data_IF_106072292068
#
_entry.id   IF_106072292068
#
_cell.length_a   1.000
_cell.length_b   1.000
_cell.length_c   1.000
_cell.angle_alpha   90.00
_cell.angle_beta   90.00
_cell.angle_gamma   90.00
#
_symmetry.space_group_name_H-M   'P 1'
#
loop_
_entity.id
_entity.type
_entity.pdbx_description
1 polymer ?
#
# COMPACT_ATOMS: atom_id res chain seq x y z
N UNK A 1 16.91 0.87 5.20
CA UNK A 1 15.44 0.21 5.26
C UNK A 1 15.14 -0.86 5.82
N UNK A 2 16.19 -2.03 5.97
CA UNK A 2 15.48 -3.53 6.67
C UNK A 2 16.32 -2.83 8.30
N UNK A 3 17.20 -2.34 8.69
CA UNK A 3 17.93 -1.75 9.85
C UNK A 3 16.55 -0.88 10.72
N UNK A 4 15.92 -0.01 9.85
CA UNK A 4 14.82 0.62 10.27
C UNK A 4 13.62 -0.11 10.65
N UNK A 5 13.06 -1.47 10.31
CA UNK A 5 12.43 -2.37 10.49
C UNK A 5 12.30 -3.18 11.38
N UNK A 6 14.06 -3.72 11.73
CA UNK A 6 14.38 -4.63 12.79
C UNK A 6 14.17 -4.24 14.11
N UNK A 7 13.42 -5.33 14.76
CA UNK A 7 12.73 -4.84 16.28
C UNK A 7 11.72 -3.36 16.73
N UNK A 8 11.27 -2.76 15.45
CA UNK A 8 9.97 -2.17 15.16
C UNK A 8 8.92 -3.05 15.13
N UNK A 9 7.88 -2.49 16.23
CA UNK A 9 6.58 -3.75 16.39
C UNK A 9 5.50 -2.63 16.03
N UNK A 10 4.79 -2.82 14.35
CA UNK A 10 4.28 -1.66 14.48
C UNK A 10 2.50 -2.96 13.82
N UNK A 11 1.44 -2.07 13.76
CA UNK A 11 0.06 -2.21 13.51
C UNK A 11 0.10 -3.09 12.09
N UNK A 12 0.62 -1.94 11.02
CA UNK A 12 0.84 -2.51 9.73
C UNK A 12 1.90 -2.12 8.97
N UNK A 13 2.76 -2.94 8.06
CA UNK A 13 3.24 -2.13 6.96
C UNK A 13 2.95 -2.30 5.74
N UNK A 14 3.20 -0.99 5.35
CA UNK A 14 2.98 -0.60 3.47
C UNK A 14 3.46 -0.47 2.69
N UNK A 15 3.77 -0.66 1.44
CA UNK A 15 4.85 -0.80 0.39
C UNK A 15 3.96 0.16 -0.85
N UNK A 16 4.14 1.17 -0.88
CA UNK A 16 3.48 2.07 -2.43
C UNK A 16 4.49 1.65 -3.04
N UNK A 17 4.80 0.69 -4.23
CA UNK A 17 5.14 0.82 -5.07
C UNK A 17 6.57 0.95 -5.82
N UNK A 18 6.40 0.96 -7.33
CA UNK A 18 8.32 1.29 -7.63
C UNK A 18 9.52 0.21 -6.61
N UNK A 19 8.94 -1.00 -6.68
CA UNK A 19 10.24 -2.32 -5.75
C UNK A 19 10.77 -2.15 -7.17
N UNK A 20 11.44 -1.64 -8.14
CA UNK A 20 12.48 -1.33 -9.41
C UNK A 20 12.26 -0.71 -9.86
N UNK A 21 13.73 0.11 -10.08
CA UNK A 21 14.02 0.79 -11.72
C UNK A 21 15.16 0.46 -12.39
N UNK A 22 14.52 0.02 -13.97
CA UNK A 22 15.53 0.07 -14.94
C UNK A 22 15.25 -1.07 -16.06
N UNK A 23 15.61 -0.64 -16.44
CA UNK A 23 15.59 -1.99 -17.24
C UNK A 23 16.45 -2.96 -17.37
N UNK A 24 15.83 -4.42 -17.11
CA UNK A 24 17.19 -5.90 -17.16
C UNK A 24 17.76 -6.10 -15.83
N UNK A 25 18.02 -4.88 -15.05
CA UNK A 25 19.38 -5.39 -13.98
C UNK A 25 18.16 -6.40 -12.93
N UNK A 26 18.39 -7.51 -12.84
CA UNK A 26 17.38 -8.68 -12.08
C UNK A 26 16.18 -8.46 -11.10
N UNK A 27 15.21 -8.86 -11.62
CA UNK A 27 13.94 -8.75 -10.58
C UNK A 27 14.08 -9.39 -9.58
N UNK A 28 15.16 -10.24 -9.49
CA UNK A 28 15.69 -11.63 -8.34
C UNK A 28 16.94 -10.60 -7.34
N UNK A 29 17.49 -9.28 -7.93
CA UNK A 29 18.12 -8.88 -6.78
C UNK A 29 17.39 -8.18 -6.27
N UNK A 30 16.31 -7.12 -6.89
CA UNK A 30 15.40 -6.29 -5.80
C UNK A 30 14.12 -6.95 -5.06
N UNK A 31 13.94 -8.47 -5.55
CA UNK A 31 13.06 -9.21 -5.13
C UNK A 31 13.72 -10.01 -3.92
N UNK A 32 14.99 -9.91 -3.92
CA UNK A 32 15.86 -10.36 -2.72
C UNK A 32 16.01 -9.65 -1.70
N UNK A 33 16.50 -8.32 -1.78
CA UNK A 33 16.51 -7.20 -1.00
C UNK A 33 15.17 -6.96 -0.53
N UNK A 34 13.98 -6.98 -0.95
CA UNK A 34 13.01 -6.99 -0.95
C UNK A 34 12.15 -7.41 0.29
N UNK A 35 12.56 -8.74 0.04
CA UNK A 35 12.65 -9.94 0.98
C UNK A 35 12.98 -10.04 2.66
N UNK A 36 14.28 -9.80 2.54
CA UNK A 36 14.93 -9.29 3.73
C UNK A 36 14.19 -8.11 4.35
N UNK A 37 13.44 -7.30 3.59
CA UNK A 37 12.93 -6.09 4.66
C UNK A 37 11.61 -6.62 4.86
N UNK A 38 10.69 -7.40 4.47
CA UNK A 38 9.20 -8.12 4.82
C UNK A 38 10.14 -9.09 6.09
N UNK A 39 10.87 -10.36 5.73
CA UNK A 39 12.14 -10.54 6.85
C UNK A 39 11.80 -9.91 8.48
N UNK A 40 12.00 -8.76 8.32
CA UNK A 40 12.47 -8.00 9.07
C UNK A 40 11.36 -7.05 9.75
N UNK A 41 10.29 -7.17 8.89
CA UNK A 41 8.66 -6.26 9.75
C UNK A 41 8.20 -7.76 10.57
N UNK A 42 7.71 -6.84 11.44
CA UNK A 42 7.07 -7.23 12.92
C UNK A 42 5.55 -6.46 12.59
N UNK A 43 4.93 -7.02 11.98
CA UNK A 43 3.74 -6.07 11.77
C UNK A 43 2.62 -7.11 12.26
N UNK A 44 2.01 -6.75 12.88
CA UNK A 44 0.74 -7.35 13.43
C UNK A 44 0.17 -7.99 12.95
N UNK A 45 -0.64 -7.09 11.80
CA UNK A 45 -1.88 -7.40 11.46
C UNK A 45 -1.58 -7.77 9.77
N UNK A 46 -0.13 -7.17 9.22
CA UNK A 46 0.28 -7.93 8.00
C UNK A 46 0.65 -6.90 7.43
N UNK A 47 1.37 -6.92 5.88
CA UNK A 47 1.97 -6.37 5.14
C UNK A 47 1.38 -6.03 4.05
N UNK A 48 0.74 -4.68 3.17
CA UNK A 48 0.08 -4.81 2.19
C UNK A 48 0.79 -3.61 1.50
N UNK A 49 0.40 -3.70 0.09
CA UNK A 49 0.79 -3.32 -0.80
C UNK A 49 0.40 -2.90 -2.78
N UNK A 50 0.91 -1.97 -2.75
CA UNK A 50 0.37 -0.97 -4.56
C UNK A 50 1.76 -1.35 -5.38
N UNK A 51 1.17 -1.63 -6.55
CA UNK A 51 2.07 -1.28 -7.58
C UNK A 51 2.43 -0.22 -7.93
N UNK A 52 3.14 0.21 -8.30
CA UNK A 52 3.75 1.67 -9.22
C UNK A 52 4.01 1.87 -10.48
N UNK A 53 4.02 2.80 -10.73
CA UNK A 53 4.48 3.02 -12.77
C UNK A 53 5.83 2.32 -13.28
N UNK A 54 6.64 1.83 -12.25
CA UNK A 54 7.81 1.36 -12.51
C UNK A 54 7.69 -0.81 -12.63
N UNK A 55 6.12 -0.77 -11.95
CA UNK A 55 6.04 -2.52 -11.92
C UNK A 55 4.85 -2.86 -12.40
N UNK A 56 5.26 -3.58 -13.72
CA UNK A 56 4.26 -4.26 -13.95
C UNK A 56 2.71 -5.27 -13.49
N UNK A 57 1.53 -5.19 -13.89
CA UNK A 57 0.67 -5.81 -13.03
C UNK A 57 1.26 -7.75 -12.91
N UNK A 58 2.02 -8.18 -14.18
CA UNK A 58 2.39 -9.33 -14.01
C UNK A 58 3.31 -9.64 -12.70
N UNK A 59 4.09 -8.91 -12.17
CA UNK A 59 4.55 -8.85 -10.88
C UNK A 59 3.96 -8.35 -9.60
N UNK A 60 2.65 -8.63 -9.44
CA UNK A 60 2.68 -8.87 -8.37
C UNK A 60 2.25 -10.07 -7.42
N UNK A 61 2.05 -11.47 -8.23
CA UNK A 61 1.69 -12.47 -8.02
C UNK A 61 3.60 -13.07 -7.58
N UNK A 62 4.36 -12.35 -8.20
CA UNK A 62 6.12 -12.75 -7.08
C UNK A 62 6.57 -11.63 -5.85
N UNK A 63 5.75 -10.43 -5.89
CA UNK A 63 5.63 -9.33 -4.98
C UNK A 63 4.75 -10.17 -3.70
N UNK A 64 3.45 -10.98 -3.97
CA UNK A 64 2.72 -11.70 -2.58
C UNK A 64 3.45 -13.01 -2.55
N UNK A 65 4.08 -13.54 -2.87
CA UNK A 65 5.02 -14.89 -2.71
C UNK A 65 5.72 -14.18 -1.76
N UNK A 66 6.06 -13.01 -1.36
CA UNK A 66 6.75 -12.24 -0.15
C UNK A 66 6.35 -12.44 1.53
N UNK A 67 4.79 -12.37 1.09
CA UNK A 67 4.05 -12.20 2.03
C UNK A 67 3.34 -10.84 2.20
N UNK A 68 3.58 -10.38 0.85
CA UNK A 68 2.96 -8.87 0.86
C UNK A 68 1.45 -8.70 0.11
N UNK A 69 0.63 -8.45 0.47
CA UNK A 69 -0.63 -8.62 0.39
C UNK A 69 -0.46 -7.12 -0.93
N UNK A 70 -0.81 -7.44 -2.08
CA UNK A 70 -1.02 -6.70 -3.27
C UNK A 70 -2.60 -6.10 -3.34
N UNK A 71 -2.67 -4.55 -3.23
CA UNK A 71 -3.93 -4.26 -3.55
C UNK A 71 -4.30 -3.33 -4.96
N UNK A 72 -4.53 -3.64 -5.70
CA UNK A 72 -4.41 -3.22 -6.90
C UNK A 72 -6.15 -2.45 -7.37
N UNK A 73 -5.84 -0.91 -7.06
CA UNK A 73 -7.48 -0.43 -6.79
C UNK A 73 -8.68 -1.07 -6.24
N UNK A 74 -8.02 -1.76 -4.84
CA UNK A 74 -8.24 -3.03 -4.17
C UNK A 74 -8.69 -2.28 -2.96
N UNK A 75 -9.70 -2.43 -1.59
CA UNK A 75 -10.44 -2.22 -0.21
C UNK A 75 -10.51 -3.66 0.35
N UNK A 76 -9.69 -3.88 1.17
CA UNK A 76 -9.79 -4.97 2.13
C UNK A 76 -10.25 -3.84 3.52
N UNK A 77 -11.16 -4.94 4.26
CA UNK A 77 -11.17 -4.26 6.25
C UNK A 77 -9.81 -5.33 7.00
N UNK A 78 -9.65 -4.67 7.69
CA UNK A 78 -8.95 -4.98 8.95
C UNK A 78 -9.80 -4.59 10.41
N UNK A 79 -9.20 -5.27 11.25
CA UNK A 79 -9.84 -4.99 12.74
C UNK A 79 -8.47 -4.97 13.32
N UNK A 80 -8.06 -3.51 13.80
CA UNK A 80 -6.61 -3.04 14.85
C UNK A 80 -7.94 -2.27 15.81
N UNK A 81 -7.38 -3.04 16.68
CA UNK A 81 -7.48 -2.25 17.77
C UNK A 81 -8.89 -2.39 18.47
N UNK A 82 -9.89 -3.61 17.94
CA UNK A 82 -11.23 -2.98 18.11
C UNK A 82 -11.90 -2.50 17.41
N UNK A 83 -11.62 -1.49 16.23
CA UNK A 83 -11.33 -0.75 15.37
C UNK A 83 -11.79 -0.96 13.81
N UNK A 84 -12.55 -1.44 13.19
CA UNK A 84 -12.88 -2.02 11.88
C UNK A 84 -11.91 -0.28 10.87
N UNK A 85 -11.03 -0.80 10.42
CA UNK A 85 -9.94 -0.20 9.43
C UNK A 85 -10.43 -0.69 7.95
N UNK A 86 -10.32 0.24 6.67
CA UNK A 86 -10.51 -0.41 5.62
C UNK A 86 -9.06 0.36 4.89
N UNK A 87 -8.37 -0.27 4.54
CA UNK A 87 -7.26 -0.09 3.77
C UNK A 87 -7.42 -0.40 2.23
N UNK A 88 -7.17 0.73 1.47
CA UNK A 88 -7.27 1.13 0.26
C UNK A 88 -6.30 1.02 -0.39
N UNK A 89 -5.75 0.56 -1.57
CA UNK A 89 -4.94 0.54 -2.61
C UNK A 89 -5.22 0.90 -3.63
N UNK A 90 -4.61 2.27 -4.62
CA UNK A 90 -4.94 2.47 -5.36
C UNK A 90 -3.61 2.72 -6.15
N UNK A 91 -3.98 2.35 -7.77
CA UNK A 91 -2.85 1.97 -8.58
C UNK A 91 -1.99 3.69 -9.01
N UNK A 92 -0.64 3.62 -9.18
CA UNK A 92 -0.40 5.13 -9.37
C UNK A 92 -1.13 5.48 -10.58
N UNK A 93 -1.78 6.68 -10.50
CA UNK A 93 -1.88 7.77 -11.48
C UNK A 93 -1.56 7.76 -12.94
N UNK A 94 -0.17 7.70 -12.97
CA UNK A 94 0.44 8.09 -14.05
C UNK A 94 0.46 6.98 -15.15
N UNK A 95 -0.28 5.63 -14.35
CA UNK A 95 -0.66 4.33 -15.31
C UNK A 95 -1.82 4.70 -16.00
N UNK A 96 -2.49 5.74 -15.51
CA UNK A 96 -3.39 5.99 -16.06
C UNK A 96 -5.08 5.01 -15.69
N UNK A 97 -4.85 3.93 -14.87
CA UNK A 97 -5.36 3.00 -14.16
C UNK A 97 -6.02 2.91 -13.03
N UNK A 98 -5.57 4.05 -12.71
CA UNK A 98 -5.96 4.68 -10.81
C UNK A 98 -7.49 5.06 -11.02
N UNK A 99 -8.32 4.27 -10.34
CA UNK A 99 -9.72 4.13 -9.99
C UNK A 99 -9.78 4.40 -8.15
N UNK A 100 -9.49 5.72 -7.28
CA UNK A 100 -10.13 5.97 -6.31
C UNK A 100 -11.46 5.57 -6.14
N UNK A 101 -12.48 5.99 -6.67
CA UNK A 101 -13.71 6.02 -6.64
C UNK A 101 -14.55 5.23 -6.94
N UNK A 102 -13.59 3.96 -7.18
CA UNK A 102 -14.85 2.47 -7.29
C UNK A 102 -13.59 1.97 -5.85
N UNK A 103 -12.40 2.13 -5.94
CA UNK A 103 -11.67 1.56 -4.31
C UNK A 103 -12.08 1.90 -3.25
N UNK A 104 -12.50 3.28 -3.15
CA UNK A 104 -13.60 3.73 -1.76
C UNK A 104 -14.55 3.13 -1.95
N UNK A 105 -15.31 2.19 -2.36
CA UNK A 105 -16.70 1.50 -2.19
C UNK A 105 -17.09 0.72 -1.31
N UNK A 106 -16.72 1.46 -0.16
CA UNK A 106 -16.93 0.26 0.85
C UNK A 106 -18.24 0.53 1.72
N UNK A 107 -18.73 -1.54 2.04
CA UNK A 107 -20.24 -1.65 2.18
C UNK A 107 -20.46 -1.16 3.67
N UNK A 108 -19.44 -1.01 4.40
CA UNK A 108 -19.33 -1.08 6.01
C UNK A 108 -18.53 0.41 6.27
N UNK A 109 -19.36 1.10 7.63
CA UNK A 109 -19.47 2.14 7.51
C UNK A 109 -17.61 1.86 8.78
N UNK A 110 -16.45 2.52 8.18
CA UNK A 110 -15.07 2.64 9.22
C UNK A 110 -14.44 3.14 8.58
N UNK A 111 -12.73 3.53 9.18
CA UNK A 111 -12.14 4.49 8.79
C UNK A 111 -11.08 4.09 7.55
N UNK A 112 -10.81 4.98 6.41
CA UNK A 112 -9.76 4.62 5.66
C UNK A 112 -8.72 4.81 6.16
N UNK A 113 -7.73 3.84 5.32
CA UNK A 113 -6.52 3.98 5.17
C UNK A 113 -6.05 3.87 3.73
N UNK A 114 -5.86 4.89 2.48
CA UNK A 114 -5.46 5.39 1.98
C UNK A 114 -3.75 5.14 1.36
N UNK A 115 -3.53 4.39 0.86
CA UNK A 115 -2.06 3.38 0.50
C UNK A 115 -1.56 4.20 -1.55
N UNK A 116 -1.18 5.24 -1.66
CA UNK A 116 -1.34 5.31 -3.01
C UNK A 116 0.58 5.24 -3.38
N UNK A 117 0.81 4.85 -4.03
CA UNK A 117 1.95 4.37 -4.78
C UNK A 117 3.09 5.72 -4.92
N UNK A 118 2.13 6.81 -4.93
CA UNK A 118 2.87 8.40 -4.63
C UNK A 118 2.36 8.79 -4.11
N UNK A 119 2.76 9.99 -3.35
CA UNK A 119 2.28 11.33 -2.83
C UNK A 119 0.83 11.72 -3.41
N UNK A 120 -0.26 11.37 -3.31
CA UNK A 120 -1.33 12.58 -3.87
C UNK A 120 -0.85 13.84 -3.72
N UNK A 121 -0.54 14.44 -4.83
CA UNK A 121 0.21 15.62 -5.33
C UNK A 121 -1.47 16.91 -4.30
N UNK A 122 -0.96 17.20 -3.50
CA UNK A 122 -2.06 18.10 -2.49
C UNK A 122 -2.62 19.11 -3.48
N UNK A 123 -3.73 18.86 -2.97
CA UNK A 123 -4.85 20.06 -3.21
C UNK A 123 -4.63 21.00 -2.36
N UNK A 124 -4.31 22.29 -3.10
CA UNK A 124 -3.91 23.81 -2.09
C UNK A 124 -5.11 23.95 -1.47
N UNK A 125 -6.29 23.60 -1.61
CA UNK A 125 -7.31 23.68 -0.77
C UNK A 125 -7.47 23.23 0.79
N UNK A 126 -6.51 22.23 0.97
CA UNK A 126 -6.69 21.59 2.17
C UNK A 126 -5.22 21.36 2.96
N UNK A 127 -5.43 21.87 4.33
CA UNK A 127 -3.98 21.90 4.91
C UNK A 127 -3.98 21.13 5.71
N UNK A 128 -4.07 19.29 5.51
CA UNK A 128 -3.44 18.79 6.01
C UNK A 128 -2.51 17.77 5.40
N UNK A 129 -1.33 17.22 5.88
CA UNK A 129 -0.44 16.46 4.88
C UNK A 129 -1.49 15.06 4.51
N UNK A 130 -1.13 14.53 3.25
CA UNK A 130 -2.02 13.02 2.15
C UNK A 130 -1.93 12.00 2.94
N UNK A 131 -1.41 11.72 4.67
CA UNK A 131 -2.01 10.96 5.32
C UNK A 131 -2.91 11.26 6.49
N UNK A 132 -4.39 11.09 5.77
CA UNK A 132 -5.25 11.69 6.36
C UNK A 132 -6.66 10.87 6.58
N UNK A 133 -7.17 10.54 7.73
CA UNK A 133 -8.36 10.01 7.83
C UNK A 133 -9.25 10.41 6.91
N UNK A 134 -10.18 9.95 6.06
CA UNK A 134 -11.36 10.61 5.46
C UNK A 134 -12.45 10.66 6.05
N UNK A 135 -13.26 11.53 5.72
CA UNK A 135 -14.27 12.14 6.63
C UNK A 135 -15.19 10.57 6.58
N UNK A 136 -15.99 10.89 7.66
CA UNK A 136 -17.12 9.58 7.57
C UNK A 136 -18.38 10.44 6.55
N UNK A 137 -18.70 9.67 5.29
CA UNK A 137 -20.43 9.98 4.84
C UNK A 137 -21.05 9.66 5.57
N UNK A 138 -21.76 10.17 5.88
CA UNK A 138 -23.21 9.57 6.79
C UNK A 138 -24.06 9.25 5.56
N UNK A 139 -24.96 8.19 5.91
CA UNK A 139 -25.71 7.49 4.63
C UNK A 139 -26.79 8.45 4.03
#
# INVERSE_FOLDING_TARGET
MVALCEGQRVDLCAFTGDYWFGQADEPRGSLRNLARIVDACDARIGIFGVLGNHDAPEDAGLIEQLGIRILMNEATDIVAHGTHLHIVGVDDPSTQQDDLAGSCRVERPGQQLLCPARPLTRDPSTSRPGWGRLPHTPP
#
